data_IF_943751174987
#
_entry.id   IF_943751174987
#
_cell.length_a   1.000
_cell.length_b   1.000
_cell.length_c   1.000
_cell.angle_alpha   90.00
_cell.angle_beta   90.00
_cell.angle_gamma   90.00
#
_symmetry.space_group_name_H-M   'P 1'
#
loop_
_entity.id
_entity.type
_entity.pdbx_description
1 polymer ?
#
# COMPACT_ATOMS: atom_id res chain seq x y z
N UNK A 1 29.93 -8.11 -11.28
CA UNK A 1 28.51 -8.65 -10.65
C UNK A 1 28.05 -7.66 -9.66
N UNK A 2 28.76 -7.13 -8.57
CA UNK A 2 28.19 -6.47 -7.45
C UNK A 2 27.42 -5.56 -8.17
N UNK A 3 28.40 -4.10 -9.38
CA UNK A 3 27.82 -3.12 -9.09
C UNK A 3 26.08 -2.71 -9.85
N UNK A 4 25.71 -3.98 -11.18
CA UNK A 4 24.81 -3.91 -11.39
C UNK A 4 23.95 -4.44 -10.77
N UNK A 5 23.83 -4.90 -10.07
CA UNK A 5 22.45 -5.56 -9.09
C UNK A 5 22.22 -3.92 -8.11
N UNK A 6 22.83 -3.26 -7.52
CA UNK A 6 22.75 -2.06 -6.89
C UNK A 6 22.41 -1.07 -7.66
N UNK A 7 22.88 -0.88 -8.78
CA UNK A 7 22.00 0.03 -10.05
C UNK A 7 20.79 -0.13 -10.48
N UNK A 8 20.48 -1.87 -10.11
CA UNK A 8 19.22 -2.03 -10.63
C UNK A 8 18.22 -2.08 -9.53
N UNK A 9 18.60 -2.54 -8.40
CA UNK A 9 17.96 -1.76 -6.73
C UNK A 9 17.57 -0.50 -6.62
N UNK A 10 18.69 0.20 -7.30
CA UNK A 10 17.75 1.98 -7.06
C UNK A 10 16.68 2.32 -8.13
N UNK A 11 17.53 1.61 -9.31
CA UNK A 11 16.20 1.93 -10.46
C UNK A 11 15.13 1.54 -10.21
N UNK A 12 14.56 0.46 -9.98
CA UNK A 12 13.85 0.02 -9.17
C UNK A 12 12.70 0.44 -7.94
N UNK A 13 13.85 0.99 -6.91
CA UNK A 13 12.88 1.81 -6.20
C UNK A 13 12.80 3.45 -6.64
N UNK A 14 13.35 3.92 -7.45
CA UNK A 14 13.45 5.27 -7.72
C UNK A 14 12.29 5.38 -8.77
N UNK A 15 11.28 4.54 -9.23
CA UNK A 15 10.45 4.26 -9.96
C UNK A 15 9.19 4.05 -9.65
N UNK A 16 9.20 3.34 -7.94
CA UNK A 16 8.32 3.07 -7.11
C UNK A 16 8.33 4.40 -6.52
N UNK A 17 9.43 4.90 -5.90
CA UNK A 17 9.15 6.34 -5.27
C UNK A 17 8.14 7.86 -5.84
N UNK A 18 8.23 7.00 -7.47
CA UNK A 18 8.13 8.41 -8.55
C UNK A 18 6.63 7.94 -8.58
N UNK A 19 6.53 6.65 -8.78
CA UNK A 19 5.13 6.06 -8.82
C UNK A 19 4.33 6.22 -7.38
N UNK A 20 4.67 6.31 -6.90
CA UNK A 20 4.01 6.73 -5.05
C UNK A 20 3.41 7.95 -5.17
N UNK A 21 4.57 8.65 -5.59
CA UNK A 21 4.26 10.47 -5.41
C UNK A 21 3.26 11.04 -6.45
N UNK A 22 3.37 10.01 -7.86
CA UNK A 22 2.33 10.36 -8.89
C UNK A 22 0.43 9.99 -8.28
N UNK A 23 0.47 9.01 -7.56
CA UNK A 23 -0.62 8.31 -7.02
C UNK A 23 -0.88 9.40 -6.03
N UNK A 24 0.30 9.76 -5.00
CA UNK A 24 -0.68 11.14 -4.09
C UNK A 24 -1.16 12.11 -5.15
N UNK A 25 -0.13 12.94 -5.85
CA UNK A 25 -0.46 13.67 -6.34
C UNK A 25 -1.65 13.95 -7.32
N UNK A 26 -2.56 12.56 -7.86
CA UNK A 26 -3.64 11.78 -8.67
C UNK A 26 -4.52 11.90 -7.75
N UNK A 27 -4.45 11.87 -6.48
CA UNK A 27 -5.29 11.45 -5.20
C UNK A 27 -5.66 12.63 -4.65
N UNK A 28 -4.40 13.96 -4.78
CA UNK A 28 -5.04 15.23 -4.25
C UNK A 28 -5.49 15.92 -5.59
N UNK A 29 -5.46 16.07 -6.31
CA UNK A 29 -5.83 16.92 -7.70
C UNK A 29 -7.39 15.67 -7.75
N UNK A 30 -7.37 14.49 -8.01
CA UNK A 30 -9.01 14.48 -7.97
C UNK A 30 -10.06 14.53 -7.18
N UNK A 31 -9.54 14.95 -5.63
CA UNK A 31 -10.31 15.33 -4.34
C UNK A 31 -10.29 16.91 -4.85
N UNK A 32 -9.28 17.56 -5.43
CA UNK A 32 -9.60 19.21 -5.26
C UNK A 32 -10.89 19.49 -6.54
N UNK A 33 -10.23 18.70 -7.67
CA UNK A 33 -11.17 18.96 -8.81
C UNK A 33 -12.60 18.37 -8.61
N UNK A 34 -12.56 17.05 -8.16
CA UNK A 34 -13.49 16.60 -7.48
C UNK A 34 -14.93 17.65 -6.18
N UNK A 35 -14.39 18.19 -5.67
CA UNK A 35 -14.88 19.13 -4.64
C UNK A 35 -15.32 20.71 -5.33
N UNK A 36 -14.03 20.77 -6.32
CA UNK A 36 -14.51 22.28 -7.15
C UNK A 36 -15.84 21.93 -8.15
N UNK A 37 -16.01 20.71 -8.59
CA UNK A 37 -17.01 20.80 -9.69
C UNK A 37 -18.07 20.67 -8.63
N UNK A 38 -18.41 19.84 -7.93
CA UNK A 38 -19.71 19.95 -6.56
C UNK A 38 -20.26 21.07 -5.66
N UNK A 39 -18.84 21.79 -5.81
CA UNK A 39 -19.61 23.45 -5.62
C UNK A 39 -19.72 24.25 -6.47
N UNK A 40 -19.26 24.05 -7.71
CA UNK A 40 -19.91 24.95 -9.06
C UNK A 40 -21.16 24.57 -9.29
N UNK A 41 -21.48 22.91 -9.24
CA UNK A 41 -22.86 22.60 -9.63
C UNK A 41 -23.97 22.76 -8.12
N UNK A 42 -23.64 23.42 -6.92
CA UNK A 42 -24.40 23.35 -6.23
C UNK A 42 -24.75 25.03 -6.16
N UNK A 43 -24.37 25.52 -6.70
CA UNK A 43 -23.90 27.13 -6.84
C UNK A 43 -24.97 27.54 -8.56
N UNK A 44 -24.94 26.70 -9.71
CA UNK A 44 -25.68 26.79 -10.74
C UNK A 44 -26.96 26.66 -10.39
N UNK A 45 -27.38 25.43 -8.94
CA UNK A 45 -28.58 24.93 -9.30
C UNK A 45 -29.94 25.99 -7.60
N UNK A 46 -29.02 26.78 -7.34
CA UNK A 46 -29.73 27.52 -6.62
C UNK A 46 -31.24 27.81 -6.85
N UNK A 47 -30.92 28.60 -8.22
CA UNK A 47 -31.59 29.30 -8.95
C UNK A 47 -32.67 28.32 -9.59
N UNK A 48 -32.16 26.94 -10.10
CA UNK A 48 -33.39 26.55 -10.20
C UNK A 48 -35.06 25.58 -9.84
N UNK A 49 -35.65 25.20 -10.26
CA UNK A 49 -37.01 24.97 -10.38
C UNK A 49 -36.51 23.45 -9.30
N UNK A 50 -37.65 23.14 -8.34
CA UNK A 50 -37.39 21.99 -7.39
C UNK A 50 -37.35 20.61 -7.78
N UNK A 51 -37.99 20.16 -9.31
CA UNK A 51 -37.97 19.26 -9.94
C UNK A 51 -36.58 19.27 -10.79
N UNK A 52 -36.55 20.14 -11.20
CA UNK A 52 -34.46 19.87 -12.20
C UNK A 52 -33.73 19.75 -11.10
N UNK A 53 -33.89 20.77 -10.16
CA UNK A 53 -32.52 20.36 -9.06
C UNK A 53 -32.59 19.32 -8.52
N UNK A 54 -33.74 18.74 -8.19
CA UNK A 54 -33.79 16.65 -7.39
C UNK A 54 -32.65 15.80 -8.59
N UNK A 55 -33.19 16.24 -10.25
CA UNK A 55 -32.35 15.44 -11.08
C UNK A 55 -30.83 15.99 -10.73
N UNK A 56 -30.67 17.07 -10.63
CA UNK A 56 -29.46 17.47 -10.76
C UNK A 56 -28.45 16.85 -9.76
N UNK A 57 -29.11 16.71 -8.57
CA UNK A 57 -28.33 16.53 -7.23
C UNK A 57 -28.72 14.91 -7.29
N UNK A 58 -29.66 14.11 -8.07
CA UNK A 58 -29.28 12.70 -8.07
C UNK A 58 -28.20 12.54 -8.95
N UNK A 59 -27.69 13.11 -10.02
CA UNK A 59 -26.62 13.14 -11.00
C UNK A 59 -25.28 13.34 -10.38
N UNK A 60 -25.12 14.91 -9.47
CA UNK A 60 -24.14 15.17 -8.57
C UNK A 60 -23.66 13.63 -7.41
N UNK A 61 -24.60 12.92 -6.87
CA UNK A 61 -24.25 12.06 -5.74
C UNK A 61 -24.06 10.95 -6.58
N UNK A 62 -24.70 10.95 -7.62
CA UNK A 62 -23.73 9.41 -9.12
C UNK A 62 -22.15 9.33 -9.00
N UNK A 63 -22.04 10.99 -9.51
CA UNK A 63 -20.75 11.41 -9.67
C UNK A 63 -19.79 11.25 -8.04
N UNK A 64 -20.46 11.87 -7.00
CA UNK A 64 -19.76 11.76 -6.08
C UNK A 64 -19.27 10.48 -5.88
N UNK A 65 -20.55 9.93 -5.55
CA UNK A 65 -19.98 8.38 -4.98
C UNK A 65 -18.71 7.57 -5.90
N UNK A 66 -19.35 7.99 -7.51
CA UNK A 66 -17.25 7.96 -8.34
C UNK A 66 -16.14 7.90 -8.14
N UNK A 67 -16.81 9.03 -7.69
CA UNK A 67 -15.16 9.58 -7.04
C UNK A 67 -14.84 9.12 -5.83
N UNK A 68 -15.80 9.14 -4.46
CA UNK A 68 -15.07 8.80 -3.38
C UNK A 68 -14.47 7.26 -3.78
N UNK A 69 -15.44 6.18 -4.68
CA UNK A 69 -15.07 4.98 -4.82
C UNK A 69 -13.35 4.82 -5.43
N UNK A 70 -12.99 5.71 -6.20
CA UNK A 70 -12.16 5.82 -6.87
C UNK A 70 -11.04 6.45 -6.03
N UNK A 71 -10.98 7.18 -5.07
CA UNK A 71 -10.24 7.25 -3.85
C UNK A 71 -9.83 6.67 -3.33
N UNK A 72 -11.21 5.73 -2.55
CA UNK A 72 -10.71 4.61 -1.97
C UNK A 72 -10.11 3.32 -2.84
N UNK A 73 -10.07 3.29 -3.29
CA UNK A 73 -9.05 2.29 -4.12
C UNK A 73 -7.79 2.60 -4.60
N UNK A 74 -7.87 3.96 -4.74
CA UNK A 74 -6.71 4.68 -4.69
C UNK A 74 -5.80 4.46 -3.55
N UNK A 75 -6.34 4.73 -2.10
CA UNK A 75 -5.68 4.38 -0.81
C UNK A 75 -5.37 3.30 -0.58
N UNK A 76 -6.33 2.10 -1.23
CA UNK A 76 -5.92 1.06 -0.93
C UNK A 76 -4.52 0.38 -2.02
N UNK A 77 -4.55 1.03 -2.84
CA UNK A 77 -3.52 0.52 -3.77
C UNK A 77 -2.14 1.71 -3.56
N UNK A 78 -2.21 2.28 -2.59
CA UNK A 78 -0.81 3.03 -2.38
C UNK A 78 -0.20 3.02 -1.02
N UNK A 79 -1.04 2.13 -0.20
CA UNK A 79 -1.26 1.27 1.13
C UNK A 79 -0.42 0.03 0.26
N UNK A 80 -0.86 -0.42 -0.41
CA UNK A 80 -0.04 -1.88 -0.90
C UNK A 80 1.12 -1.55 -1.68
N UNK A 81 1.74 -0.19 -2.33
CA UNK A 81 2.46 0.32 -3.37
C UNK A 81 4.24 0.69 -2.00
N UNK A 82 3.15 1.48 -1.01
CA UNK A 82 4.22 1.78 0.40
C UNK A 82 4.73 0.54 1.34
N UNK A 83 3.86 -0.52 1.03
CA UNK A 83 4.18 -1.82 1.64
C UNK A 83 5.42 -2.79 0.80
N UNK A 84 5.11 -2.64 -0.59
CA UNK A 84 5.68 -3.06 -1.52
C UNK A 84 7.13 -2.11 -1.15
N UNK A 85 7.32 -0.96 -0.93
CA UNK A 85 8.42 -0.38 -0.91
C UNK A 85 9.50 -0.45 0.77
N UNK A 86 8.69 -0.97 1.48
CA UNK A 86 9.05 -1.60 2.67
C UNK A 86 10.10 -2.59 2.42
N UNK A 87 8.96 -4.29 1.86
CA UNK A 87 9.18 -5.36 1.93
C UNK A 87 9.92 -5.98 0.66
N UNK A 88 9.90 -5.49 -0.48
CA UNK A 88 9.82 -5.77 -2.18
C UNK A 88 9.47 -7.01 -2.19
N UNK A 89 8.18 -7.22 -1.53
CA UNK A 89 7.60 -8.64 -1.93
C UNK A 89 5.82 -7.96 -1.65
N UNK A 90 5.04 -8.28 -2.69
CA UNK A 90 3.65 -7.82 -2.80
C UNK A 90 2.85 -9.23 -2.17
N UNK A 91 1.85 -9.59 -1.85
CA UNK A 91 1.00 -10.78 -1.99
C UNK A 91 -0.10 -10.49 -2.88
N UNK A 92 -0.08 -11.52 -3.47
CA UNK A 92 -0.86 -11.65 -4.83
C UNK A 92 -2.53 -11.70 -4.93
N UNK A 93 -2.25 -11.97 -3.13
CA UNK A 93 -3.90 -11.54 -2.62
C UNK A 93 -4.15 -10.25 -2.41
N UNK A 94 -3.53 -9.32 -2.27
CA UNK A 94 -3.71 -7.53 -2.18
C UNK A 94 -4.06 -7.27 -3.62
N UNK A 95 -3.58 -7.82 -4.46
CA UNK A 95 -3.50 -7.93 -6.47
C UNK A 95 -4.61 -8.23 -6.91
N UNK A 96 -4.90 -9.06 -6.24
CA UNK A 96 -6.21 -9.87 -6.44
C UNK A 96 -7.74 -9.18 -6.06
N UNK A 97 -7.46 -8.83 -4.64
CA UNK A 97 -8.27 -8.29 -4.15
C UNK A 97 -8.96 -7.00 -4.47
N UNK A 98 -7.33 -5.95 -4.92
CA UNK A 98 -7.78 -4.78 -5.65
C UNK A 98 -8.59 -5.00 -7.45
N UNK A 99 -7.66 -5.46 -7.93
CA UNK A 99 -8.21 -6.36 -8.97
C UNK A 99 -10.18 -6.47 -9.19
N UNK A 100 -10.28 -7.41 -8.39
CA UNK A 100 -12.05 -7.41 -8.11
C UNK A 100 -12.65 -6.02 -7.61
N UNK A 101 -11.77 -5.06 -6.86
CA UNK A 101 -12.70 -4.24 -6.39
C UNK A 101 -12.88 -3.27 -7.48
N UNK A 102 -12.08 -3.14 -8.26
CA UNK A 102 -12.00 -2.45 -9.61
C UNK A 102 -12.77 -2.63 -10.74
N UNK A 103 -13.10 -4.05 -11.06
CA UNK A 103 -13.93 -3.83 -11.50
C UNK A 103 -15.18 -4.01 -11.19
N UNK A 104 -15.49 -4.66 -10.30
CA UNK A 104 -17.02 -4.29 -9.21
C UNK A 104 -17.52 -2.49 -9.66
N UNK A 105 -16.00 -1.98 -9.03
CA UNK A 105 -16.80 -0.41 -9.43
C UNK A 105 -16.67 0.02 -10.51
N UNK A 106 -15.94 -0.17 -11.90
CA UNK A 106 -16.01 0.07 -12.82
C UNK A 106 -17.20 -0.22 -13.70
N UNK A 107 -17.85 -1.59 -13.49
CA UNK A 107 -18.94 -1.79 -13.73
C UNK A 107 -19.94 -1.40 -13.13
N UNK A 108 -20.01 -1.14 -11.61
CA UNK A 108 -21.35 -0.11 -11.27
C UNK A 108 -21.45 0.83 -11.77
N UNK A 109 -20.19 2.21 -11.71
CA UNK A 109 -20.60 3.42 -11.67
C UNK A 109 -20.55 3.50 -13.72
N UNK A 110 -19.81 2.94 -14.51
CA UNK A 110 -19.51 3.02 -15.33
C UNK A 110 -20.38 2.55 -17.14
N UNK A 111 -21.56 1.51 -16.06
CA UNK A 111 -21.84 0.58 -16.97
C UNK A 111 -22.91 0.96 -18.08
N UNK A 112 -23.42 2.82 -18.15
CA UNK A 112 -24.20 3.04 -19.05
C UNK A 112 -23.40 3.24 -20.00
N UNK A 113 -22.03 3.84 -20.01
CA UNK A 113 -20.95 4.50 -20.98
C UNK A 113 -19.93 3.18 -21.46
N UNK A 114 -20.45 2.06 -21.28
CA UNK A 114 -19.84 1.10 -22.30
C UNK A 114 -20.58 0.34 -22.99
N UNK A 115 -20.13 0.05 -24.19
CA UNK A 115 -20.17 -0.82 -24.93
C UNK A 115 -20.97 -2.77 -24.35
N UNK A 116 -22.05 -2.65 -24.99
CA UNK A 116 -21.98 -4.38 -24.62
C UNK A 116 -20.80 -5.06 -24.71
N UNK A 117 -19.94 -5.17 -25.19
CA UNK A 117 -18.91 -6.17 -25.30
C UNK A 117 -17.64 -6.10 -24.44
N UNK A 118 -17.75 -4.58 -23.76
CA UNK A 118 -16.83 -4.22 -22.80
C UNK A 118 -17.27 -4.41 -21.92
N UNK A 119 -18.89 -4.47 -21.40
CA UNK A 119 -18.85 -4.84 -20.12
C UNK A 119 -19.07 -6.48 -19.91
N UNK A 120 -19.13 -7.32 -20.83
CA UNK A 120 -19.19 -8.82 -20.92
C UNK A 120 -17.63 -8.63 -20.88
N UNK A 121 -16.84 -8.22 -21.12
CA UNK A 121 -15.48 -8.28 -20.69
C UNK A 121 -14.81 -8.15 -19.52
N UNK A 122 -15.23 -6.73 -18.85
CA UNK A 122 -15.14 -6.56 -17.70
C UNK A 122 -15.73 -6.97 -16.53
N UNK A 123 -16.88 -8.33 -16.92
CA UNK A 123 -17.97 -9.07 -16.49
C UNK A 123 -17.06 -10.18 -16.09
N UNK A 124 -16.55 -10.75 -17.31
CA UNK A 124 -16.22 -12.22 -17.16
C UNK A 124 -14.12 -11.78 -16.44
N UNK A 125 -13.72 -10.97 -16.76
CA UNK A 125 -12.39 -10.66 -15.76
C UNK A 125 -12.53 -10.04 -14.00
N UNK A 126 -13.99 -9.59 -13.99
CA UNK A 126 -14.04 -9.39 -12.60
C UNK A 126 -14.48 -11.48 -11.82
N UNK A 127 -15.39 -11.80 -12.42
CA UNK A 127 -15.46 -12.89 -12.36
C UNK A 127 -14.51 -14.29 -12.35
N UNK A 128 -13.32 -14.18 -13.45
CA UNK A 128 -12.06 -14.38 -13.17
C UNK A 128 -11.15 -14.20 -11.83
N UNK A 129 -11.07 -12.74 -11.32
CA UNK A 129 -10.19 -12.56 -10.66
C UNK A 129 -11.06 -13.44 -9.59
N UNK A 130 -12.68 -13.20 -9.04
CA UNK A 130 -12.87 -14.18 -7.91
C UNK A 130 -13.04 -15.20 -8.09
N UNK A 131 -12.77 -16.42 -9.32
CA UNK A 131 -12.60 -17.34 -9.41
C UNK A 131 -10.85 -17.79 -8.68
N UNK A 132 -10.17 -17.36 -9.41
CA UNK A 132 -8.47 -17.15 -8.84
C UNK A 132 -8.81 -17.00 -7.34
N UNK A 133 -9.39 -15.86 -6.61
CA UNK A 133 -9.51 -15.74 -5.43
C UNK A 133 -10.28 -16.54 -4.50
N UNK A 134 -11.21 -17.41 -5.15
CA UNK A 134 -11.88 -18.80 -4.53
C UNK A 134 -10.88 -19.64 -4.70
N UNK A 135 -10.58 -20.42 -5.70
CA UNK A 135 -9.89 -21.19 -5.90
C UNK A 135 -8.17 -21.75 -5.13
N UNK A 136 -7.90 -19.71 -5.09
CA UNK A 136 -6.58 -20.12 -4.29
C UNK A 136 -6.65 -19.41 -3.21
N UNK A 137 -7.74 -19.78 -2.32
CA UNK A 137 -8.02 -19.08 -1.30
C UNK A 137 -7.42 -19.20 0.25
N UNK A 138 -7.13 -20.78 0.00
CA UNK A 138 -6.28 -21.36 1.21
C UNK A 138 -5.25 -21.35 1.22
N UNK A 139 -4.31 -21.31 -0.15
CA UNK A 139 -3.09 -20.88 -0.78
C UNK A 139 -2.81 -19.25 -0.23
N UNK A 140 -3.47 -18.49 -0.68
CA UNK A 140 -3.72 -16.75 -0.50
C UNK A 140 -3.95 -17.01 1.17
N UNK A 141 -4.34 -17.63 2.16
CA UNK A 141 -4.63 -17.61 3.63
C UNK A 141 -3.75 -17.76 4.00
N UNK A 142 -3.08 -18.69 3.70
CA UNK A 142 -1.41 -19.39 3.99
C UNK A 142 -0.49 -17.96 3.92
N UNK A 143 -0.04 -17.77 2.93
CA UNK A 143 0.32 -16.38 2.08
C UNK A 143 0.53 -15.00 3.30
N UNK A 144 -1.14 -14.74 3.79
CA UNK A 144 -1.28 -13.79 4.71
C UNK A 144 -0.76 -13.72 6.06
N UNK A 145 -0.71 -15.55 6.46
CA UNK A 145 -0.14 -16.07 7.69
C UNK A 145 1.13 -15.51 7.93
N UNK A 146 1.88 -15.90 6.98
CA UNK A 146 3.12 -16.31 6.80
C UNK A 146 3.88 -14.40 6.59
N UNK A 147 2.85 -13.23 5.81
CA UNK A 147 3.48 -12.41 5.88
C UNK A 147 3.14 -11.49 7.15
N UNK A 148 1.85 -11.55 8.24
CA UNK A 148 1.82 -11.20 9.04
C UNK A 148 2.59 -11.30 10.05
N UNK A 149 2.77 -13.03 10.38
CA UNK A 149 3.71 -13.64 11.04
C UNK A 149 5.50 -12.77 10.98
N UNK A 150 5.98 -12.64 9.55
CA UNK A 150 7.38 -12.04 8.98
C UNK A 150 6.55 -10.63 9.82
N UNK A 151 6.07 -9.91 9.61
CA UNK A 151 5.85 -8.27 9.63
C UNK A 151 6.00 -8.08 11.50
N UNK A 152 4.51 -8.90 11.85
CA UNK A 152 4.86 -8.80 13.55
C UNK A 152 6.42 -9.22 14.05
N UNK A 153 7.07 -10.22 13.56
CA UNK A 153 8.53 -10.31 14.12
C UNK A 153 9.50 -9.47 13.54
N UNK A 154 9.37 -8.68 12.74
CA UNK A 154 10.09 -7.04 11.91
C UNK A 154 10.02 -6.16 12.06
N UNK A 155 8.70 -5.80 13.17
CA UNK A 155 8.61 -4.61 14.01
C UNK A 155 9.32 -4.22 15.56
N UNK A 156 10.17 -3.13 15.70
CA UNK A 156 11.28 -3.43 15.54
C UNK A 156 11.93 -3.78 17.12
N UNK A 157 12.62 -5.07 17.35
CA UNK A 157 13.43 -4.93 17.97
C UNK A 157 14.82 -5.87 17.88
N UNK A 158 15.17 -4.86 16.58
CA UNK A 158 16.37 -5.31 15.86
C UNK A 158 17.49 -3.95 15.25
N UNK A 159 17.29 -3.33 16.41
CA UNK A 159 17.82 -2.21 16.03
C UNK A 159 18.64 -1.58 17.09
N UNK A 160 17.99 -1.33 18.14
CA UNK A 160 18.53 -0.96 19.60
C UNK A 160 19.10 -1.73 20.19
N UNK A 161 19.50 -3.36 20.15
CA UNK A 161 19.86 -4.37 20.60
C UNK A 161 21.43 -4.46 20.36
N UNK A 162 21.90 -4.13 19.38
CA UNK A 162 23.46 -4.05 18.88
C UNK A 162 24.37 -2.89 19.31
N UNK A 163 23.56 -1.53 19.51
CA UNK A 163 24.35 -0.38 19.63
C UNK A 163 24.61 -0.14 21.60
N UNK A 164 23.49 -1.05 22.01
CA UNK A 164 23.38 -1.00 23.99
C UNK A 164 24.85 -2.13 24.20
N UNK A 165 25.05 -2.85 23.45
CA UNK A 165 26.26 -3.77 23.85
C UNK A 165 27.56 -3.60 23.21
N UNK A 166 27.59 -2.08 22.50
CA UNK A 166 28.67 -1.77 21.68
C UNK A 166 29.06 -0.33 22.73
N UNK A 167 28.17 -0.06 23.19
CA UNK A 167 28.31 1.06 24.38
C UNK A 167 28.63 0.62 25.97
N UNK A 168 28.21 -0.54 26.11
CA UNK A 168 28.70 -1.07 27.30
C UNK A 168 30.19 -1.20 27.33
N UNK A 169 30.75 -2.00 26.82
CA UNK A 169 31.81 -1.96 26.30
C UNK A 169 32.63 -0.89 26.47
N UNK A 170 32.30 0.12 25.88
CA UNK A 170 33.53 1.58 25.32
C UNK A 170 33.71 2.49 26.91
N UNK A 171 32.72 1.86 28.19
CA UNK A 171 32.38 2.88 29.04
C UNK A 171 32.90 2.95 30.20
N UNK A 172 33.57 1.43 30.36
CA UNK A 172 33.84 0.92 31.74
C UNK A 172 35.10 1.62 31.97
N UNK A 173 35.80 2.32 33.10
CA UNK A 173 37.07 2.86 32.99
C UNK A 173 37.70 1.69 33.77
N UNK A 174 38.96 1.82 32.97
CA UNK A 174 40.42 0.77 33.19
C UNK A 174 40.69 0.73 34.73
N UNK A 175 40.37 0.07 35.72
CA UNK A 175 40.50 -0.12 37.04
C UNK A 175 42.01 -0.65 37.07
N UNK A 176 43.49 -0.05 37.24
CA UNK A 176 44.48 -0.67 37.08
C UNK A 176 44.49 -1.63 38.61
N UNK A 177 44.25 -2.71 38.46
CA UNK A 177 44.62 -3.34 39.52
C UNK A 177 46.18 -3.88 39.43
N UNK A 178 47.52 -3.75 40.09
CA UNK A 178 48.82 -4.23 39.97
C UNK A 178 48.97 -5.75 40.13
N UNK A 179 49.67 -6.45 39.36
CA UNK A 179 50.56 -7.64 39.38
C UNK A 179 50.78 -7.40 40.76
N UNK A 180 50.53 -8.51 41.17
CA UNK A 180 51.63 -9.51 42.58
C UNK A 180 51.51 -10.83 41.71
N UNK A 181 52.98 -11.07 41.44
CA UNK A 181 54.24 -12.60 41.36
C UNK A 181 53.82 -12.88 42.36
N UNK A 182 53.86 -14.73 42.10
CA UNK A 182 54.31 -15.70 43.30
C UNK A 182 54.11 -16.52 42.20
N UNK A 183 55.60 -17.08 42.20
CA UNK A 183 56.37 -18.43 41.29
C UNK A 183 56.07 -19.57 42.07
N UNK A 184 55.99 -20.68 41.70
CA UNK A 184 56.40 -22.03 42.47
C UNK A 184 55.43 -23.05 42.61
N UNK A 185 55.24 -24.19 42.35
CA UNK A 185 56.48 -25.46 42.26
C UNK A 185 55.64 -26.32 41.68
N UNK A 186 55.89 -27.18 40.19
CA UNK A 186 55.73 -28.68 40.01
C UNK A 186 56.09 -29.30 41.34
N UNK A 187 55.46 -30.65 40.92
CA UNK A 187 55.55 -32.28 41.59
C UNK A 187 54.34 -32.62 41.76
N UNK A 188 53.76 -33.66 41.84
CA UNK A 188 53.78 -34.62 40.88
C UNK A 188 52.67 -35.57 39.97
#
# INVERSE_FOLDING_TARGET
MGSFIKVLNFCVSFVAFITASALVLFMLVGFVTGIYDIVLIMMDTVFMEPIERQLVFNTVNTEFLHTIAVLIILMKAYRILVEYMRYHHIDIKYIVEIGIIACVLELLFNYGDYSEDMRLIMLGLGIGFLAVYAFRYDTLKKAMKDTQDITKNVSPQTETEKEEKIEEVVTKPKKTVRKTVRRKKKED
#
